data_IF_048050928374
#
_entry.id   IF_048050928374
#
_cell.length_a   1.000
_cell.length_b   1.000
_cell.length_c   1.000
_cell.angle_alpha   90.00
_cell.angle_beta   90.00
_cell.angle_gamma   90.00
#
_symmetry.space_group_name_H-M   'P 1'
#
loop_
_entity.id
_entity.type
_entity.pdbx_description
1 polymer ?
#
# COMPACT_ATOMS: atom_id res chain seq x y z
N UNK A 1 -11.44 -14.19 38.02
CA UNK A 1 -10.77 -14.54 37.39
C UNK A 1 -10.90 -15.69 36.08
N UNK A 2 -11.67 -15.32 34.74
CA UNK A 2 -12.48 -16.01 34.01
C UNK A 2 -11.13 -16.67 33.41
N UNK A 3 -11.07 -18.36 33.40
CA UNK A 3 -10.28 -19.32 32.53
C UNK A 3 -10.29 -19.08 31.69
N UNK A 4 -8.83 -18.65 31.36
CA UNK A 4 -8.22 -19.06 29.53
C UNK A 4 -8.33 -20.42 29.11
N UNK A 5 -9.73 -20.98 28.65
CA UNK A 5 -9.62 -22.12 27.83
C UNK A 5 -8.56 -22.51 27.18
N UNK A 6 -7.73 -23.61 27.36
CA UNK A 6 -6.55 -24.17 26.69
C UNK A 6 -7.50 -24.46 25.48
N UNK A 7 -7.43 -23.77 24.29
CA UNK A 7 -7.71 -24.28 22.91
C UNK A 7 -6.65 -24.80 22.79
N UNK A 8 -7.43 -26.16 22.24
CA UNK A 8 -5.98 -27.12 21.32
C UNK A 8 -6.07 -26.40 20.28
N UNK A 9 -5.22 -25.82 19.80
CA UNK A 9 -4.57 -25.47 18.42
C UNK A 9 -4.86 -26.66 16.97
N UNK A 10 -6.10 -26.74 17.12
CA UNK A 10 -6.35 -27.45 15.74
C UNK A 10 -6.10 -26.13 14.60
N UNK A 11 -3.89 -26.76 14.36
CA UNK A 11 -3.41 -26.14 13.32
C UNK A 11 -4.27 -26.13 11.92
N UNK A 12 -4.48 -24.66 11.45
CA UNK A 12 -5.25 -24.26 10.24
C UNK A 12 -4.09 -25.46 9.22
N UNK A 13 -5.51 -26.66 8.33
CA UNK A 13 -4.60 -27.66 7.59
C UNK A 13 -4.08 -26.40 6.28
N UNK A 14 -2.51 -26.87 6.36
CA UNK A 14 -1.73 -26.83 5.24
C UNK A 14 -1.58 -27.76 4.35
N UNK A 15 -1.78 -27.38 3.02
CA UNK A 15 -1.77 -27.85 1.40
C UNK A 15 -0.32 -27.65 1.18
N UNK A 16 0.52 -28.67 0.55
CA UNK A 16 1.47 -28.68 -0.53
C UNK A 16 0.85 -27.41 -1.33
N UNK A 17 -0.25 -27.89 -2.18
CA UNK A 17 -0.68 -26.82 -2.83
C UNK A 17 -1.68 -25.71 -2.78
N UNK A 18 -1.27 -25.30 -1.45
CA UNK A 18 -2.10 -24.19 -1.39
C UNK A 18 -1.08 -22.47 -1.35
N UNK A 19 -1.77 -22.06 -2.57
CA UNK A 19 -1.01 -20.70 -2.71
C UNK A 19 -1.57 -19.24 -1.19
N UNK A 20 -0.42 -18.21 -1.46
CA UNK A 20 -0.24 -17.92 -0.43
C UNK A 20 -1.95 -16.81 -0.31
N UNK A 21 -2.52 -17.00 -1.77
CA UNK A 21 -3.99 -16.13 -1.07
C UNK A 21 -4.92 -17.28 -0.33
N UNK A 22 -4.86 -18.87 -0.88
CA UNK A 22 -5.66 -19.54 -0.49
C UNK A 22 -5.51 -19.24 1.34
N UNK A 23 -4.05 -19.65 1.53
CA UNK A 23 -3.62 -19.39 3.18
C UNK A 23 -4.37 -17.91 3.85
N UNK A 24 -3.95 -16.85 3.08
CA UNK A 24 -4.67 -15.90 3.86
C UNK A 24 -6.43 -16.08 4.08
N UNK A 25 -7.01 -16.71 2.86
CA UNK A 25 -8.46 -16.55 3.52
C UNK A 25 -8.59 -17.65 4.54
N UNK A 26 -7.92 -19.18 4.85
CA UNK A 26 -7.88 -20.01 5.78
C UNK A 26 -7.63 -19.21 7.55
N UNK A 27 -6.54 -18.10 7.18
CA UNK A 27 -6.21 -17.81 8.44
C UNK A 27 -7.69 -16.60 8.76
N UNK A 28 -7.88 -15.84 7.76
CA UNK A 28 -8.78 -14.90 8.14
C UNK A 28 -10.15 -15.09 8.53
N UNK A 29 -10.97 -16.31 7.76
CA UNK A 29 -11.97 -17.21 7.98
C UNK A 29 -11.84 -17.71 9.66
N UNK A 30 -10.97 -18.42 9.98
CA UNK A 30 -10.39 -19.03 11.23
C UNK A 30 -10.57 -18.28 12.41
N UNK A 31 -9.84 -17.07 12.12
CA UNK A 31 -10.05 -16.00 13.15
C UNK A 31 -11.49 -15.11 13.24
N UNK A 32 -11.92 -15.38 12.59
CA UNK A 32 -13.68 -14.80 12.35
C UNK A 32 -14.31 -15.76 12.99
N UNK A 33 -14.35 -17.40 12.85
CA UNK A 33 -15.24 -18.42 12.81
C UNK A 33 -14.90 -18.50 14.47
N UNK A 34 -13.49 -18.96 15.24
CA UNK A 34 -13.29 -18.32 16.19
C UNK A 34 -13.67 -17.26 17.54
N UNK A 35 -13.87 -16.32 16.87
CA UNK A 35 -14.17 -15.22 17.32
C UNK A 35 -13.15 -14.73 17.57
N UNK A 36 -11.48 -15.21 17.39
CA UNK A 36 -10.08 -14.45 17.99
C UNK A 36 -10.21 -13.09 17.40
N UNK A 37 -11.03 -12.57 16.40
CA UNK A 37 -10.61 -11.33 15.45
C UNK A 37 -11.15 -10.22 16.30
N UNK A 38 -10.36 -9.29 16.73
CA UNK A 38 -10.57 -8.05 17.49
C UNK A 38 -10.49 -6.89 16.62
N UNK A 39 -11.56 -5.98 17.61
CA UNK A 39 -11.73 -4.59 16.19
C UNK A 39 -10.85 -3.97 15.99
N UNK A 40 -10.70 -3.82 14.37
CA UNK A 40 -11.63 -3.74 13.49
C UNK A 40 -11.84 -5.44 12.99
N UNK A 41 -13.11 -5.50 12.87
CA UNK A 41 -13.75 -7.03 13.15
C UNK A 41 -13.97 -7.39 11.27
N UNK A 42 -13.03 -6.75 10.44
CA UNK A 42 -13.10 -7.11 9.16
C UNK A 42 -11.49 -7.42 8.33
N UNK A 43 -10.95 -8.88 8.82
CA UNK A 43 -10.08 -9.71 8.21
C UNK A 43 -9.25 -9.60 7.07
N UNK A 44 -10.42 -9.52 6.17
CA UNK A 44 -10.06 -9.96 4.52
C UNK A 44 -9.36 -8.31 4.32
N UNK A 45 -8.30 -9.19 3.38
CA UNK A 45 -7.43 -7.87 2.68
C UNK A 45 -6.50 -7.20 3.93
N UNK A 46 -6.43 -6.97 4.97
CA UNK A 46 -6.16 -6.26 6.68
C UNK A 46 -4.85 -7.48 7.28
N UNK A 47 -3.80 -6.75 7.52
CA UNK A 47 -3.38 -7.67 9.06
C UNK A 47 -4.37 -7.20 10.25
N UNK A 48 -5.11 -8.70 10.99
CA UNK A 48 -6.04 -8.53 11.22
C UNK A 48 -5.30 -8.23 12.65
N UNK A 49 -6.63 -7.58 13.72
CA UNK A 49 -6.44 -7.47 14.69
C UNK A 49 -7.01 -8.93 16.03
N UNK A 50 -6.44 -9.04 16.42
CA UNK A 50 -6.62 -10.23 17.59
C UNK A 50 -6.63 -9.96 18.84
N UNK A 51 -7.40 -11.17 19.77
CA UNK A 51 -7.58 -11.02 21.26
C UNK A 51 -6.47 -11.65 21.77
N UNK A 52 -5.39 -11.11 22.58
CA UNK A 52 -4.18 -11.34 23.11
C UNK A 52 -3.14 -10.22 22.30
N UNK A 53 -3.84 -8.99 21.75
CA UNK A 53 -2.89 -8.29 20.92
C UNK A 53 -1.62 -7.51 21.89
N UNK A 54 -2.53 -7.33 22.84
CA UNK A 54 -1.78 -6.85 24.11
C UNK A 54 -0.74 -7.36 24.52
N UNK A 55 -0.92 -7.91 25.11
CA UNK A 55 0.08 -9.27 25.64
C UNK A 55 1.01 -9.52 25.04
N UNK A 56 0.93 -9.89 23.52
CA UNK A 56 1.72 -10.01 22.41
C UNK A 56 3.15 -8.67 22.17
N UNK A 57 2.02 -7.57 22.73
CA UNK A 57 2.72 -6.17 22.49
C UNK A 57 3.80 -6.33 23.67
N UNK A 58 3.40 -6.56 25.09
CA UNK A 58 3.75 -6.38 25.94
C UNK A 58 5.08 -7.43 26.11
N UNK A 59 5.12 -8.45 25.76
CA UNK A 59 6.31 -9.84 25.44
C UNK A 59 7.36 -8.83 24.51
N UNK A 60 7.13 -8.12 22.89
CA UNK A 60 7.78 -7.76 22.49
C UNK A 60 8.65 -6.82 22.91
N UNK A 61 7.92 -5.93 24.30
CA UNK A 61 8.90 -4.72 25.20
C UNK A 61 10.01 -5.30 25.94
N UNK A 62 9.78 -6.92 26.34
CA UNK A 62 10.39 -7.33 26.72
C UNK A 62 11.58 -8.05 26.17
N UNK A 63 11.86 -8.07 24.86
CA UNK A 63 13.16 -8.90 24.26
C UNK A 63 13.94 -7.62 24.33
N UNK A 64 14.99 -8.69 24.26
CA UNK A 64 16.38 -7.84 24.29
C UNK A 64 16.64 -6.77 23.18
N UNK A 65 15.98 -7.39 21.51
CA UNK A 65 16.19 -6.02 20.41
C UNK A 65 15.36 -5.17 20.83
N UNK A 66 14.23 -5.37 21.19
CA UNK A 66 13.58 -3.70 21.63
C UNK A 66 14.39 -2.75 22.86
N UNK A 67 14.36 -3.83 24.05
CA UNK A 67 15.40 -2.93 24.42
C UNK A 67 15.92 -1.84 24.37
N UNK A 68 17.30 -2.49 23.53
CA UNK A 68 18.54 -1.98 22.74
C UNK A 68 18.13 -0.86 21.72
N UNK A 69 17.24 -0.96 20.94
CA UNK A 69 17.05 -0.52 19.70
C UNK A 69 16.43 1.19 20.43
N UNK A 70 17.03 2.25 19.39
CA UNK A 70 16.37 3.12 19.46
C UNK A 70 15.59 3.86 18.70
N UNK A 71 15.96 3.45 17.25
CA UNK A 71 15.00 3.67 15.97
C UNK A 71 14.43 2.44 15.47
N UNK A 72 13.49 2.45 15.64
CA UNK A 72 12.51 1.14 15.27
C UNK A 72 11.94 1.66 14.23
N UNK A 73 11.69 0.74 12.69
CA UNK A 73 10.75 0.85 11.97
C UNK A 73 9.23 -0.01 11.99
N UNK A 74 8.37 0.74 12.51
CA UNK A 74 7.01 -0.51 12.65
C UNK A 74 6.00 0.05 11.19
N UNK A 75 5.04 -1.39 10.67
CA UNK A 75 4.37 -1.12 10.09
C UNK A 75 2.89 -0.31 10.46
N UNK A 76 2.24 0.32 9.60
CA UNK A 76 0.92 1.35 9.90
C UNK A 76 -0.13 0.44 10.04
N UNK A 77 -0.16 -0.68 10.34
CA UNK A 77 -1.37 -1.60 10.45
C UNK A 77 -1.82 -1.33 11.70
N UNK A 78 -3.07 -1.79 12.23
CA UNK A 78 -4.18 -1.19 13.38
C UNK A 78 -3.14 -2.32 14.26
N UNK A 79 -3.34 -3.86 14.41
CA UNK A 79 -2.91 -4.36 15.31
C UNK A 79 -1.20 -4.00 15.74
N UNK A 80 -0.57 -3.40 15.18
CA UNK A 80 1.11 -2.81 15.50
C UNK A 80 0.69 -1.26 16.34
N UNK A 81 -0.27 -0.75 16.69
CA UNK A 81 -0.66 0.80 17.01
C UNK A 81 -0.05 0.84 18.28
N UNK A 82 -0.21 -0.32 19.17
CA UNK A 82 0.02 -0.60 20.39
C UNK A 82 1.52 -0.50 20.54
N UNK A 83 2.47 -0.95 19.73
CA UNK A 83 3.61 -1.21 20.10
C UNK A 83 4.09 0.07 19.17
N UNK A 84 4.14 0.61 18.65
CA UNK A 84 4.06 2.35 17.96
C UNK A 84 4.08 2.78 19.10
N UNK A 85 2.81 2.65 20.10
CA UNK A 85 2.82 3.71 21.11
C UNK A 85 3.38 3.51 22.09
N UNK A 86 3.89 2.31 22.60
CA UNK A 86 5.10 1.85 23.64
C UNK A 86 6.84 2.55 23.01
N UNK A 87 6.72 2.28 21.74
CA UNK A 87 7.85 2.75 21.26
C UNK A 87 8.43 4.00 21.44
N UNK A 88 6.99 4.59 21.29
CA UNK A 88 7.06 6.62 21.14
C UNK A 88 7.16 6.42 23.20
N UNK A 89 6.61 6.01 24.18
CA UNK A 89 6.61 6.07 25.54
C UNK A 89 7.74 5.43 25.77
N UNK A 90 8.66 4.83 25.46
CA UNK A 90 9.92 4.46 25.54
C UNK A 90 11.33 5.58 25.42
N UNK A 91 10.74 6.85 24.81
CA UNK A 91 11.81 7.92 24.04
C UNK A 91 12.16 7.56 22.75
N UNK A 92 11.52 6.07 22.21
CA UNK A 92 12.43 6.00 21.11
C UNK A 92 11.75 6.46 19.75
N UNK A 93 12.72 6.74 18.64
CA UNK A 93 12.70 7.18 17.42
C UNK A 93 11.65 6.05 16.66
N UNK A 94 10.25 6.21 16.14
CA UNK A 94 9.30 5.94 15.24
C UNK A 94 9.67 6.17 13.80
N UNK A 95 9.74 5.05 13.12
CA UNK A 95 10.39 5.52 11.78
C UNK A 95 8.62 4.36 10.71
N UNK A 96 7.84 5.17 10.60
CA UNK A 96 6.93 4.61 9.84
C UNK A 96 6.41 5.02 8.16
N UNK A 97 6.68 3.73 7.16
CA UNK A 97 7.11 3.33 5.66
C UNK A 97 5.49 4.53 5.53
N UNK A 98 5.85 5.36 4.07
CA UNK A 98 4.96 5.78 3.60
C UNK A 98 5.47 6.37 2.17
N UNK A 99 5.08 4.76 1.34
CA UNK A 99 5.37 4.50 0.20
C UNK A 99 4.49 5.66 -1.06
N UNK A 100 3.54 5.87 0.04
CA UNK A 100 2.82 6.66 -1.26
C UNK A 100 2.74 8.36 -1.56
N UNK A 101 4.11 8.43 -1.10
CA UNK A 101 4.17 9.68 -0.75
C UNK A 101 5.45 10.20 -2.03
N UNK A 102 5.38 11.41 -2.46
CA UNK A 102 6.07 11.43 -4.01
C UNK A 102 7.30 11.59 -3.87
N UNK A 103 8.14 11.98 -2.61
CA UNK A 103 9.72 12.26 -2.54
C UNK A 103 9.92 11.36 -0.62
N UNK A 104 9.16 11.00 -0.44
CA UNK A 104 9.65 10.50 0.87
C UNK A 104 9.21 8.74 1.42
N UNK A 105 9.91 8.36 2.02
CA UNK A 105 10.38 6.83 2.28
C UNK A 105 9.70 6.54 3.38
N UNK A 106 9.72 7.57 4.30
CA UNK A 106 9.39 7.67 6.33
C UNK A 106 8.65 8.68 6.82
N UNK A 107 7.78 8.55 7.52
CA UNK A 107 7.28 9.37 8.58
C UNK A 107 8.41 8.91 10.03
N UNK A 108 8.91 10.14 9.74
CA UNK A 108 9.75 10.32 11.45
C UNK A 108 8.79 10.81 12.65
N UNK A 109 8.68 10.15 13.70
CA UNK A 109 8.55 10.77 15.45
C UNK A 109 9.44 10.73 15.95
N UNK A 110 9.87 11.48 16.89
CA UNK A 110 10.86 11.36 17.96
C UNK A 110 9.73 11.76 19.19
N UNK A 111 9.28 11.12 20.27
CA UNK A 111 9.01 11.61 20.66
C UNK A 111 9.74 12.88 21.91
N UNK A 112 9.06 13.67 22.51
CA UNK A 112 9.93 14.87 23.50
C UNK A 112 9.66 13.91 24.84
N UNK A 113 10.57 14.26 25.45
CA UNK A 113 10.93 14.35 26.89
C UNK A 113 9.62 13.98 27.50
N UNK A 114 8.56 15.25 28.09
CA UNK A 114 8.35 15.31 28.63
C UNK A 114 6.59 15.24 27.57
N UNK A 115 6.39 14.67 27.11
CA UNK A 115 5.42 14.47 25.93
C UNK A 115 4.05 13.46 26.71
N UNK A 116 2.85 14.03 27.13
CA UNK A 116 1.95 13.23 27.69
C UNK A 116 1.53 12.37 27.14
N UNK A 117 1.22 10.93 28.00
CA UNK A 117 1.10 9.59 27.10
C UNK A 117 -0.18 9.51 26.29
N UNK A 118 -1.35 10.50 26.18
CA UNK A 118 -2.46 10.33 26.00
C UNK A 118 -2.35 11.31 24.09
N UNK A 119 -1.02 12.13 24.10
CA UNK A 119 -0.47 12.55 23.18
C UNK A 119 0.33 11.83 22.22
N UNK A 120 1.12 10.57 22.76
CA UNK A 120 2.35 9.99 22.18
C UNK A 120 1.09 8.66 21.74
N UNK A 121 -0.03 8.23 22.36
CA UNK A 121 -1.09 7.40 21.59
C UNK A 121 -1.44 7.65 21.21
N UNK A 122 -1.83 9.13 20.28
CA UNK A 122 -2.71 10.12 19.06
C UNK A 122 -1.55 9.87 18.06
N UNK A 123 -0.56 9.88 18.64
CA UNK A 123 0.95 10.12 17.40
C UNK A 123 1.69 8.42 16.99
N UNK A 124 0.83 7.70 17.78
CA UNK A 124 1.07 6.17 17.02
C UNK A 124 -0.14 5.85 15.98
N UNK A 125 -1.54 6.32 16.30
CA UNK A 125 -2.56 6.27 14.96
C UNK A 125 -2.27 6.97 13.81
N UNK A 126 -2.85 6.29 13.17
CA UNK A 126 -2.55 6.49 11.28
C UNK A 126 -2.87 8.01 11.10
N UNK A 127 -3.56 8.68 11.80
CA UNK A 127 -3.88 9.98 11.64
C UNK A 127 -2.96 11.04 12.70
N UNK A 128 -2.15 10.66 13.73
CA UNK A 128 -1.91 11.13 13.84
C UNK A 128 -0.25 10.97 13.32
N UNK A 129 -0.11 9.54 12.81
CA UNK A 129 1.75 10.12 11.91
C UNK A 129 1.65 10.30 11.07
N UNK A 130 0.61 10.75 10.86
CA UNK A 130 0.53 12.12 9.59
C UNK A 130 0.30 13.13 9.96
N UNK A 131 -0.06 13.98 11.35
CA UNK A 131 -0.19 14.98 11.62
C UNK A 131 1.02 15.50 12.44
N UNK A 132 2.04 14.43 13.05
CA UNK A 132 2.87 14.83 13.68
C UNK A 132 4.40 13.89 13.46
N UNK A 133 4.45 13.92 12.03
CA UNK A 133 5.99 13.12 11.85
C UNK A 133 6.66 14.10 10.69
N UNK A 134 7.91 14.24 10.90
CA UNK A 134 8.60 14.38 9.30
C UNK A 134 8.65 13.62 8.38
N UNK A 135 8.87 14.20 7.26
CA UNK A 135 9.06 13.32 6.49
C UNK A 135 10.82 13.10 6.38
N UNK A 136 11.17 11.67 5.76
CA UNK A 136 12.70 11.38 5.43
C UNK A 136 12.88 11.10 4.06
N UNK A 137 13.75 11.99 3.94
CA UNK A 137 14.00 11.54 1.85
C UNK A 137 14.81 10.19 1.94
N UNK A 138 15.05 9.98 0.57
CA UNK A 138 16.25 8.99 0.37
C UNK A 138 17.39 9.16 0.01
N UNK A 139 17.76 10.28 0.85
CA UNK A 139 19.33 10.60 1.02
C UNK A 139 19.33 10.61 2.12
N UNK A 140 19.00 11.07 3.28
CA UNK A 140 18.92 10.32 4.88
C UNK A 140 19.87 9.55 5.38
N UNK A 141 20.65 9.67 5.95
CA UNK A 141 21.16 8.47 6.43
C UNK A 141 20.69 8.39 7.99
N UNK A 142 19.67 7.67 7.91
CA UNK A 142 19.10 6.81 9.28
C UNK A 142 19.56 5.42 8.99
N UNK A 143 19.48 4.85 10.28
CA UNK A 143 20.00 3.68 10.34
C UNK A 143 19.14 3.18 11.90
N UNK A 144 17.92 1.62 11.41
CA UNK A 144 16.89 1.31 11.76
C UNK A 144 17.65 0.23 12.60
N UNK A 145 17.56 0.20 14.05
CA UNK A 145 17.64 -1.06 15.17
C UNK A 145 16.72 -2.15 14.95
N UNK A 146 15.65 -2.07 14.50
CA UNK A 146 15.10 -3.16 14.55
C UNK A 146 13.89 -2.83 13.87
N UNK A 147 12.94 -3.85 12.89
CA UNK A 147 12.02 -3.94 12.31
C UNK A 147 10.40 -4.68 12.59
N UNK A 148 9.34 -3.57 13.21
CA UNK A 148 7.94 -4.56 13.49
C UNK A 148 7.11 -4.64 11.83
N UNK A 149 6.99 -6.13 11.91
CA UNK A 149 6.15 -6.06 10.40
C UNK A 149 4.67 -6.47 10.57
N UNK A 150 4.06 -6.58 10.10
CA UNK A 150 2.47 -7.30 10.36
C UNK A 150 2.44 -8.26 9.27
N UNK A 151 1.89 -9.74 9.65
CA UNK A 151 1.61 -10.59 8.98
C UNK A 151 0.15 -11.37 9.11
N UNK A 152 -0.22 -12.28 8.07
CA UNK A 152 -1.55 -13.10 7.83
C UNK A 152 -1.23 -14.00 8.54
N UNK A 153 -0.25 -14.67 8.26
CA UNK A 153 0.30 -15.96 8.75
C UNK A 153 2.34 -16.54 8.75
N UNK A 154 2.85 -17.20 9.35
CA UNK A 154 4.30 -17.29 9.56
C UNK A 154 4.58 -18.50 10.08
N UNK A 155 5.69 -18.57 9.44
CA UNK A 155 6.37 -20.26 9.85
C UNK A 155 7.29 -20.11 11.35
N UNK A 156 7.53 -21.03 12.08
CA UNK A 156 8.41 -21.13 12.70
C UNK A 156 10.04 -21.00 12.19
N UNK A 157 10.09 -20.97 10.74
CA UNK A 157 11.63 -20.84 10.31
C UNK A 157 11.89 -19.69 9.48
N UNK A 158 11.07 -18.98 9.81
CA UNK A 158 10.68 -17.01 9.62
C UNK A 158 9.52 -16.94 8.44
N UNK A 159 9.32 -18.08 7.26
CA UNK A 159 8.69 -17.29 6.55
C UNK A 159 7.14 -16.97 6.60
N UNK A 160 6.87 -15.94 5.95
CA UNK A 160 5.61 -15.07 6.45
C UNK A 160 5.15 -14.82 4.87
N UNK A 161 3.80 -14.90 5.52
CA UNK A 161 2.22 -14.24 4.09
C UNK A 161 1.69 -12.98 4.68
N UNK A 162 2.41 -11.74 4.24
CA UNK A 162 1.29 -10.17 4.41
C UNK A 162 -0.06 -10.32 3.75
N UNK A 163 -0.41 -9.30 3.86
CA UNK A 163 -2.19 -9.59 3.10
C UNK A 163 -2.56 -9.30 1.78
N UNK A 164 -0.94 -9.26 1.28
CA UNK A 164 -0.81 -9.24 -0.32
C UNK A 164 -0.61 -8.53 -1.45
N UNK A 165 -0.78 -7.15 -0.90
CA UNK A 165 0.26 -5.75 -1.65
C UNK A 165 1.52 -6.17 -2.55
N UNK A 166 2.61 -7.12 -1.71
CA UNK A 166 4.02 -6.92 -1.31
C UNK A 166 4.24 -5.98 -1.14
N UNK A 167 4.02 -4.65 -0.57
CA UNK A 167 4.19 -3.92 -0.25
C UNK A 167 5.46 -3.55 1.21
N UNK A 168 5.24 -4.13 2.16
CA UNK A 168 6.00 -4.65 3.07
C UNK A 168 7.64 -5.12 2.90
N UNK A 169 7.19 -6.25 1.81
CA UNK A 169 8.55 -6.67 1.09
C UNK A 169 9.59 -5.59 0.53
N UNK A 170 8.62 -4.85 -0.25
CA UNK A 170 9.23 -3.70 -1.26
C UNK A 170 9.66 -2.91 -0.70
N UNK A 171 9.21 -2.14 0.73
CA UNK A 171 9.33 -1.58 1.15
C UNK A 171 10.72 -1.42 2.15
N UNK A 172 10.87 -2.83 1.94
CA UNK A 172 12.16 -3.38 3.11
C UNK A 172 13.17 -3.49 2.07
N UNK A 173 12.90 -3.85 0.58
CA UNK A 173 14.08 -4.00 -0.26
C UNK A 173 14.84 -2.18 -0.16
N UNK A 174 13.92 -1.49 -0.57
CA UNK A 174 14.17 -0.22 -0.67
C UNK A 174 15.02 0.56 0.64
N UNK A 175 14.47 0.38 2.01
CA UNK A 175 15.60 0.45 3.12
C UNK A 175 16.94 -0.30 3.56
N UNK A 176 16.90 -1.53 2.63
CA UNK A 176 18.23 -2.35 2.33
C UNK A 176 19.06 -1.63 0.99
N UNK A 177 18.17 -1.07 -0.14
CA UNK A 177 18.97 -0.53 -1.21
C UNK A 177 19.61 1.12 -0.65
N UNK A 178 18.81 1.83 0.24
CA UNK A 178 19.57 3.15 0.82
C UNK A 178 20.08 2.71 1.78
N UNK A 179 20.47 1.44 2.17
CA UNK A 179 21.35 1.35 2.97
C UNK A 179 21.06 1.39 4.88
N UNK A 180 19.49 1.71 4.58
CA UNK A 180 18.93 1.76 6.24
C UNK A 180 18.76 0.76 7.01
N UNK A 181 18.88 -0.27 6.58
CA UNK A 181 19.05 -1.92 6.83
C UNK A 181 20.05 -2.71 6.69
N UNK A 182 20.20 -3.58 7.37
CA UNK A 182 21.66 -4.62 7.03
C UNK A 182 20.79 -6.08 7.12
N UNK A 183 21.60 -6.95 6.72
CA UNK A 183 21.20 -8.40 7.43
C UNK A 183 20.95 -9.19 8.84
N UNK A 184 21.85 -8.19 9.03
CA UNK A 184 21.66 -7.68 11.10
C UNK A 184 20.35 -7.48 11.81
N UNK A 185 19.53 -6.82 10.89
CA UNK A 185 18.42 -6.06 11.75
C UNK A 185 17.72 -6.92 11.86
N UNK A 186 17.25 -7.36 13.18
CA UNK A 186 16.28 -7.98 13.81
C UNK A 186 14.75 -8.02 12.96
N UNK A 187 14.06 -8.32 12.45
CA UNK A 187 12.64 -8.36 11.75
C UNK A 187 11.81 -9.06 13.10
N UNK A 188 10.83 -8.51 13.64
CA UNK A 188 9.90 -9.32 14.71
C UNK A 188 8.43 -9.37 14.26
N UNK A 189 7.71 -10.13 13.81
CA UNK A 189 6.18 -10.18 13.66
C UNK A 189 5.47 -10.21 15.40
N UNK A 190 4.13 -10.19 15.31
CA UNK A 190 3.15 -10.07 16.14
C UNK A 190 2.12 -10.52 15.23
N UNK A 191 1.91 -11.81 15.71
CA UNK A 191 0.47 -12.33 15.71
C UNK A 191 0.14 -13.29 16.77
N UNK A 192 -1.50 -13.99 15.69
CA UNK A 192 -2.05 -14.97 17.32
C UNK A 192 -1.13 -16.61 17.02
N UNK A 193 -1.78 -17.31 17.87
CA UNK A 193 -0.61 -18.72 18.32
C UNK A 193 -1.18 -19.32 16.39
N UNK A 194 -2.40 -19.26 16.18
CA UNK A 194 -3.47 -20.30 15.31
C UNK A 194 -2.94 -19.50 13.77
N UNK A 195 -2.14 -18.38 14.32
CA UNK A 195 -1.76 -17.84 12.80
C UNK A 195 -0.06 -17.99 11.72
N UNK A 196 0.40 -19.23 13.33
CA UNK A 196 1.68 -20.13 13.28
C UNK A 196 1.37 -21.19 12.65
N UNK A 197 1.75 -21.36 10.96
CA UNK A 197 1.42 -22.12 10.38
C UNK A 197 2.75 -23.35 9.69
N UNK A 198 2.53 -24.17 9.07
CA UNK A 198 3.83 -25.09 8.61
C UNK A 198 3.74 -24.54 6.85
N UNK A 199 4.59 -23.32 6.81
CA UNK A 199 4.63 -23.07 5.40
C UNK A 199 5.23 -23.38 4.65
N UNK A 200 4.70 -24.27 3.06
CA UNK A 200 5.73 -24.46 2.23
C UNK A 200 6.65 -23.56 1.52
N UNK A 201 7.91 -23.71 1.68
CA UNK A 201 9.26 -23.07 1.40
C UNK A 201 8.93 -22.62 -0.02
N UNK A 202 8.33 -23.38 -0.94
CA UNK A 202 8.15 -22.89 -2.61
C UNK A 202 7.20 -21.79 -2.54
N UNK A 203 6.42 -21.65 -1.81
CA UNK A 203 5.82 -20.16 -1.86
C UNK A 203 6.23 -18.98 -1.75
N UNK A 204 8.08 -19.20 -1.25
CA UNK A 204 8.33 -18.12 -1.15
C UNK A 204 9.84 -17.68 -1.87
N UNK A 205 10.11 -16.45 -2.17
CA UNK A 205 11.27 -15.95 -3.54
C UNK A 205 12.34 -15.16 -2.90
N UNK A 206 12.88 -15.24 -3.63
CA UNK A 206 13.95 -13.66 -2.83
C UNK A 206 13.30 -12.31 -2.41
N UNK A 207 12.44 -12.11 -3.03
CA UNK A 207 11.62 -11.07 -2.52
C UNK A 207 11.12 -10.91 -0.91
N UNK A 208 10.55 -12.09 -0.67
CA UNK A 208 9.73 -12.37 0.74
C UNK A 208 10.51 -11.76 1.60
N UNK A 209 10.11 -10.98 2.49
CA UNK A 209 11.48 -10.59 3.80
C UNK A 209 10.94 -11.74 5.20
N UNK A 210 11.99 -12.45 5.20
CA UNK A 210 11.61 -13.17 6.66
C UNK A 210 11.23 -12.66 7.77
N UNK A 211 11.13 -13.07 9.06
CA UNK A 211 11.32 -12.82 10.48
C UNK A 211 12.27 -13.47 10.71
N UNK A 212 12.55 -12.77 12.03
CA UNK A 212 13.78 -13.55 13.14
C UNK A 212 12.78 -14.21 14.39
N UNK A 213 12.16 -13.08 14.84
CA UNK A 213 11.36 -13.44 15.83
C UNK A 213 9.73 -13.40 15.36
N UNK A 214 8.73 -14.22 16.31
CA UNK A 214 7.52 -14.16 15.98
C UNK A 214 6.93 -14.11 17.59
N UNK A 215 6.12 -13.15 17.76
CA UNK A 215 5.58 -12.87 19.17
C UNK A 215 4.22 -13.26 19.02
N UNK A 216 3.48 -14.23 20.16
CA UNK A 216 2.23 -14.45 20.47
C UNK A 216 1.73 -14.24 21.61
N UNK A 217 0.40 -14.04 22.00
CA UNK A 217 -0.04 -13.64 23.37
C UNK A 217 0.54 -15.04 24.13
N UNK A 218 0.87 -15.84 24.32
CA UNK A 218 1.86 -17.14 25.27
C UNK A 218 2.73 -17.11 24.75
N UNK A 219 3.78 -16.85 23.49
CA UNK A 219 5.39 -17.55 23.58
C UNK A 219 5.76 -16.13 22.90
N UNK A 220 6.97 -16.44 22.89
CA UNK A 220 8.16 -15.80 21.91
C UNK A 220 8.99 -16.74 21.13
N UNK A 221 9.01 -16.72 19.42
CA UNK A 221 9.90 -17.77 18.92
C UNK A 221 11.01 -17.01 18.20
N UNK A 222 12.19 -17.82 18.83
CA UNK A 222 13.46 -17.30 17.32
C UNK A 222 13.27 -17.97 16.45
N UNK A 223 13.14 -17.63 15.47
CA UNK A 223 12.79 -18.74 13.99
C UNK A 223 14.32 -19.67 13.80
N UNK A 224 13.78 -20.94 13.66
CA UNK A 224 15.06 -22.22 13.15
C UNK A 224 15.22 -21.67 11.40
N UNK A 225 16.08 -20.76 10.91
CA UNK A 225 16.31 -20.41 9.75
C UNK A 225 17.10 -19.23 9.39
N UNK A 226 18.15 -19.26 9.26
CA UNK A 226 18.85 -18.11 9.07
C UNK A 226 18.81 -17.34 7.61
N UNK A 227 17.42 -16.99 6.86
CA UNK A 227 16.77 -16.99 5.54
C UNK A 227 17.56 -15.46 5.33
N UNK A 228 18.20 -15.51 4.17
CA UNK A 228 18.73 -14.09 3.62
C UNK A 228 17.56 -13.05 3.48
N UNK A 229 17.90 -12.11 4.50
CA UNK A 229 16.91 -10.80 4.00
C UNK A 229 17.15 -10.14 2.75
N UNK A 230 16.12 -9.29 1.89
CA UNK A 230 16.47 -8.97 1.12
C UNK A 230 17.22 -7.36 0.59
N UNK A 231 18.60 -8.01 -0.06
CA UNK A 231 19.42 -7.17 0.05
C UNK A 231 19.51 -5.51 -0.89
N UNK A 232 18.43 -5.66 -1.73
CA UNK A 232 18.58 -4.74 -2.97
C UNK A 232 16.69 -4.98 -3.61
N UNK A 233 16.32 -3.31 -3.92
CA UNK A 233 15.19 -3.95 -5.03
C UNK A 233 15.54 -5.05 -5.76
N UNK A 234 14.56 -6.02 -6.26
CA UNK A 234 14.51 -6.83 -7.38
C UNK A 234 13.87 -5.96 -8.67
N UNK A 235 14.53 -5.46 -9.63
CA UNK A 235 13.90 -4.50 -10.63
C UNK A 235 13.31 -5.10 -12.01
N UNK A 236 13.96 -6.38 -11.70
CA UNK A 236 13.18 -7.11 -13.27
C UNK A 236 11.87 -7.87 -12.37
N UNK A 237 11.30 -8.15 -11.29
CA UNK A 237 10.06 -8.17 -10.74
C UNK A 237 9.17 -7.44 -10.81
N UNK A 238 9.62 -5.88 -11.05
CA UNK A 238 8.82 -4.33 -10.94
C UNK A 238 8.09 -4.26 -12.40
N UNK A 239 7.30 -3.46 -12.36
CA UNK A 239 6.68 -3.18 -13.58
C UNK A 239 6.21 -1.43 -13.58
N UNK A 240 5.88 -0.77 -14.43
CA UNK A 240 5.53 0.46 -14.47
C UNK A 240 4.52 0.71 -14.10
N UNK A 241 3.53 0.01 -13.40
CA UNK A 241 2.39 0.45 -12.72
C UNK A 241 3.11 0.17 -11.20
N UNK A 242 3.49 -0.54 -10.96
CA UNK A 242 4.22 -0.18 -9.13
C UNK A 242 5.10 1.03 -9.12
N UNK A 243 5.81 1.54 -10.23
CA UNK A 243 6.64 2.58 -10.51
C UNK A 243 5.49 4.05 -10.23
N UNK A 244 4.55 3.61 -10.84
CA UNK A 244 3.48 5.19 -11.07
C UNK A 244 2.65 4.99 -9.63
N UNK A 245 2.76 3.80 -8.96
CA UNK A 245 1.71 3.65 -7.32
C UNK A 245 2.68 4.04 -6.31
N UNK A 246 4.14 3.68 -6.48
CA UNK A 246 5.18 4.62 -5.50
C UNK A 246 5.93 5.06 -6.32
N UNK A 247 5.56 6.43 -6.10
CA UNK A 247 6.56 7.10 -7.08
C UNK A 247 8.28 7.61 -6.55
N UNK A 248 8.70 7.36 -5.64
CA UNK A 248 9.74 7.29 -4.69
C UNK A 248 10.69 6.51 -5.22
N UNK A 249 10.15 5.03 -6.32
CA UNK A 249 11.00 3.87 -6.68
C UNK A 249 12.23 4.83 -7.97
N UNK A 250 11.00 5.85 -8.73
CA UNK A 250 11.90 6.37 -9.48
C UNK A 250 13.21 6.97 -9.56
N UNK A 251 12.79 7.42 -8.46
CA UNK A 251 14.23 8.43 -7.18
C UNK A 251 15.42 7.29 -7.23
N UNK A 252 14.78 5.89 -6.36
CA UNK A 252 15.80 5.56 -6.08
C UNK A 252 16.31 4.42 -7.30
N UNK A 253 15.75 4.02 -8.32
CA UNK A 253 15.79 3.03 -9.08
C UNK A 253 16.86 4.32 -10.01
N UNK A 254 17.08 5.68 -10.60
CA UNK A 254 17.95 6.28 -10.44
C UNK A 254 19.26 6.56 -10.14
N UNK A 255 19.13 6.62 -8.30
CA UNK A 255 20.49 6.38 -8.13
C UNK A 255 20.73 4.95 -7.72
N UNK A 256 20.55 4.08 -7.65
CA UNK A 256 20.50 2.35 -7.75
C UNK A 256 21.66 2.17 -9.69
N UNK A 257 20.68 3.00 -10.75
CA UNK A 257 21.65 2.77 -11.76
C UNK A 257 22.73 3.67 -12.06
N UNK A 258 22.68 4.88 -11.23
CA UNK A 258 23.90 5.58 -10.75
C UNK A 258 25.26 5.33 -10.21
N UNK A 259 24.58 4.37 -9.58
CA UNK A 259 25.36 3.31 -8.36
C UNK A 259 26.09 2.47 -9.28
N UNK A 260 25.68 2.04 -10.54
CA UNK A 260 26.48 0.36 -11.72
C UNK A 260 24.98 -0.63 -11.35
N UNK A 261 24.24 -0.55 -10.58
CA UNK A 261 23.44 -1.69 -10.33
C UNK A 261 22.13 -1.87 -11.91
N UNK A 262 22.14 -3.29 -11.98
CA UNK A 262 20.95 -3.09 -13.10
C UNK A 262 19.74 -3.25 -12.21
N UNK A 263 18.71 -1.90 -13.22
CA UNK A 263 17.56 -1.57 -13.16
C UNK A 263 16.68 -1.72 -13.76
N UNK A 264 17.03 -2.56 -15.03
CA UNK A 264 16.05 -2.82 -15.97
C UNK A 264 14.76 -3.59 -15.09
N UNK A 265 13.64 -3.20 -15.73
CA UNK A 265 12.18 -3.52 -15.02
C UNK A 265 11.66 -4.72 -16.11
N UNK A 266 10.76 -5.65 -15.57
CA UNK A 266 10.16 -7.06 -16.33
C UNK A 266 10.14 -6.40 -18.10
N UNK A 267 10.94 -7.22 -18.76
CA UNK A 267 10.43 -7.18 -20.38
C UNK A 267 11.34 -6.15 -20.67
N UNK A 268 12.09 -4.69 -20.02
CA UNK A 268 12.77 -3.96 -20.55
C UNK A 268 14.13 -4.48 -21.12
N UNK A 269 15.07 -3.72 -21.89
CA UNK A 269 15.90 -4.38 -22.78
C UNK A 269 17.31 -3.20 -21.91
N UNK A 270 17.12 -2.42 -21.75
CA UNK A 270 18.07 -1.10 -21.42
C UNK A 270 17.78 -0.36 -20.02
N UNK A 271 18.77 -0.23 -19.80
CA UNK A 271 18.78 0.77 -18.10
C UNK A 271 18.15 2.17 -18.57
N UNK A 272 17.50 2.79 -17.79
CA UNK A 272 17.37 4.16 -17.48
C UNK A 272 18.40 4.96 -17.77
N UNK A 273 18.29 6.18 -18.36
CA UNK A 273 19.54 6.87 -18.99
C UNK A 273 19.20 8.17 -18.36
N UNK A 274 17.99 8.64 -17.80
CA UNK A 274 17.25 10.01 -17.12
C UNK A 274 16.69 9.73 -16.23
N UNK A 275 16.12 10.72 -14.81
CA UNK A 275 15.29 10.47 -13.96
C UNK A 275 13.91 10.73 -14.85
N UNK A 276 13.19 9.68 -14.92
CA UNK A 276 11.74 10.12 -15.59
C UNK A 276 11.03 10.58 -14.37
N UNK A 277 11.12 11.57 -14.47
CA UNK A 277 9.31 12.85 -13.45
C UNK A 277 8.23 12.61 -14.42
N UNK A 278 7.43 12.22 -14.25
CA UNK A 278 6.06 11.67 -14.73
C UNK A 278 5.10 13.03 -15.51
N UNK A 279 5.98 14.08 -14.96
CA UNK A 279 5.35 15.37 -15.34
C UNK A 279 5.92 15.61 -16.99
N UNK A 280 6.65 15.35 -17.48
CA UNK A 280 7.31 15.29 -19.10
C UNK A 280 6.61 14.45 -20.00
N UNK A 281 6.12 13.44 -19.33
CA UNK A 281 6.31 12.04 -20.52
C UNK A 281 4.76 12.88 -21.11
N UNK A 282 3.88 13.19 -20.87
CA UNK A 282 2.72 14.59 -21.50
C UNK A 282 3.07 15.54 -22.32
N UNK A 283 3.95 16.29 -22.39
CA UNK A 283 4.52 16.82 -23.10
C UNK A 283 5.66 16.71 -24.42
N UNK A 284 6.56 15.83 -24.00
CA UNK A 284 7.08 14.82 -25.19
C UNK A 284 6.26 14.20 -26.27
N UNK A 285 4.81 14.15 -26.16
CA UNK A 285 4.13 13.47 -27.29
C UNK A 285 3.46 13.79 -28.20
N UNK A 286 3.38 15.75 -27.56
CA UNK A 286 3.30 16.96 -28.26
C UNK A 286 4.13 17.86 -29.49
N UNK A 287 5.38 17.12 -29.69
CA UNK A 287 6.36 18.14 -30.11
C UNK A 287 7.37 17.34 -31.01
N UNK A 288 6.71 16.34 -31.48
CA UNK A 288 6.98 15.98 -32.87
C UNK A 288 5.73 15.99 -33.83
N UNK A 289 5.57 16.90 -34.14
CA UNK A 289 4.26 17.51 -35.04
C UNK A 289 4.25 19.15 -35.04
N UNK A 290 5.30 20.40 -35.08
CA UNK A 290 5.23 21.51 -36.10
C UNK A 290 6.48 21.91 -36.26
N UNK A 291 7.44 21.51 -36.89
CA UNK A 291 8.50 22.43 -37.63
C UNK A 291 7.96 23.86 -37.95
N UNK A 292 9.29 24.55 -38.08
CA UNK A 292 9.21 26.24 -38.51
C UNK A 292 8.56 27.04 -37.47
N UNK A 293 9.58 27.88 -36.24
CA UNK A 293 9.97 28.82 -37.21
C UNK A 293 10.70 29.83 -36.06
N UNK A 294 11.80 30.31 -35.72
CA UNK A 294 12.65 31.62 -35.36
C UNK A 294 12.22 32.76 -34.21
N UNK A 295 13.24 32.84 -33.50
CA UNK A 295 13.82 34.04 -32.74
C UNK A 295 12.77 35.09 -32.10
N UNK A 296 13.01 35.37 -30.74
CA UNK A 296 14.20 36.53 -30.59
C UNK A 296 13.93 36.48 -28.96
N UNK A 297 14.86 37.46 -28.85
CA UNK A 297 15.03 37.99 -27.21
C UNK A 297 14.67 38.38 -26.10
N UNK A 298 15.59 38.83 -24.91
CA UNK A 298 15.53 39.32 -23.73
C UNK A 298 14.50 39.15 -22.26
N UNK A 299 14.84 39.40 -21.34
CA UNK A 299 15.44 39.79 -20.27
C UNK A 299 14.02 40.24 -19.54
N UNK A 300 13.97 39.60 -18.25
CA UNK A 300 14.28 40.82 -16.89
C UNK A 300 13.66 40.24 -15.58
N UNK A 301 14.19 40.80 -14.93
CA UNK A 301 14.74 40.05 -13.27
C UNK A 301 13.13 40.53 -12.41
N UNK A 302 12.96 39.91 -11.20
CA UNK A 302 12.40 40.25 -10.02
C UNK A 302 11.03 39.32 -9.75
N UNK A 303 11.28 38.83 -8.73
CA UNK A 303 10.62 39.36 -7.66
C UNK A 303 9.90 38.01 -6.70
N UNK A 304 10.11 37.96 -5.29
CA UNK A 304 9.48 37.53 -4.13
C UNK A 304 8.26 38.01 -4.05
N UNK A 305 6.97 36.88 -3.95
CA UNK A 305 6.22 36.67 -2.81
C UNK A 305 5.34 35.28 -2.76
N UNK A 306 6.16 35.38 -1.37
CA UNK A 306 5.14 33.88 -1.07
C UNK A 306 3.95 33.91 -0.49
N UNK A 307 3.20 32.88 -1.25
CA UNK A 307 2.10 32.24 -0.36
C UNK A 307 1.33 31.09 -1.49
N UNK A 308 1.65 30.43 -1.21
CA UNK A 308 1.39 28.69 -1.85
C UNK A 308 0.27 28.33 -1.52
N UNK A 309 -0.80 29.25 -2.22
CA UNK A 309 -2.02 28.55 -2.63
C UNK A 309 -2.16 26.79 -3.07
N UNK A 310 -2.83 26.01 -2.41
CA UNK A 310 -2.50 24.91 -2.87
C UNK A 310 -3.36 24.68 -3.99
N UNK A 311 -3.51 23.95 -5.39
CA UNK A 311 -3.95 23.82 -6.16
C UNK A 311 -5.75 23.41 -6.13
N UNK A 312 -6.46 24.26 -6.08
CA UNK A 312 -7.76 23.11 -5.44
C UNK A 312 -8.07 22.45 -7.66
N UNK A 313 -8.11 20.99 -7.44
CA UNK A 313 -8.53 20.38 -8.73
C UNK A 313 -10.03 20.58 -8.84
N UNK A 314 -10.35 21.09 -9.64
CA UNK A 314 -11.26 21.39 -10.97
C UNK A 314 -11.30 22.06 -12.42
N UNK A 315 -10.35 20.70 -13.01
CA UNK A 315 -9.81 20.52 -14.19
C UNK A 315 -10.74 19.67 -15.02
N UNK A 316 -12.11 18.97 -14.46
CA UNK A 316 -12.75 18.19 -15.17
C UNK A 316 -14.41 18.58 -14.67
N UNK A 317 -14.89 18.84 -16.07
CA UNK A 317 -16.26 19.78 -15.89
C UNK A 317 -16.95 18.31 -16.57
N UNK A 318 -16.83 17.05 -16.97
CA UNK A 318 -17.59 16.01 -17.53
C UNK A 318 -17.06 14.55 -16.84
N UNK A 319 -18.07 14.05 -16.39
CA UNK A 319 -17.16 12.81 -15.89
C UNK A 319 -18.60 11.45 -15.86
N UNK A 320 -17.73 10.19 -16.63
CA UNK A 320 -18.40 9.19 -16.96
C UNK A 320 -18.25 8.33 -15.78
N UNK A 321 -19.35 7.49 -15.13
CA UNK A 321 -19.14 6.26 -14.68
C UNK A 321 -19.36 5.34 -15.57
N UNK A 322 -18.86 4.37 -15.52
CA UNK A 322 -18.37 2.88 -16.38
C UNK A 322 -18.67 1.94 -15.39
N UNK A 323 -19.76 1.10 -15.42
CA UNK A 323 -20.25 -0.19 -14.01
C UNK A 323 -20.22 -1.02 -14.97
N UNK A 324 -20.36 -1.99 -13.96
CA UNK A 324 -20.13 -4.00 -14.63
C UNK A 324 -19.12 -4.39 -15.15
N UNK A 325 -18.19 -3.85 -14.99
CA UNK A 325 -16.77 -4.39 -15.72
C UNK A 325 -16.55 -5.95 -15.37
N UNK A 326 -16.04 -7.01 -16.07
CA UNK A 326 -15.70 -8.10 -15.72
C UNK A 326 -14.59 -8.11 -15.19
N UNK A 327 -14.32 -8.88 -13.87
CA UNK A 327 -13.71 -8.59 -12.61
C UNK A 327 -11.82 -9.01 -13.00
N UNK A 328 -11.71 -9.65 -14.05
CA UNK A 328 -10.02 -10.05 -14.85
C UNK A 328 -10.19 -9.27 -16.24
N UNK A 329 -10.67 -7.79 -16.15
CA UNK A 329 -10.81 -6.91 -17.59
C UNK A 329 -9.46 -5.98 -17.24
N UNK A 330 -8.36 -6.14 -18.13
CA UNK A 330 -7.09 -5.37 -17.36
C UNK A 330 -7.64 -3.63 -18.58
N UNK A 331 -7.30 -2.50 -17.67
CA UNK A 331 -7.07 -1.13 -17.70
C UNK A 331 -6.66 -1.08 -19.47
N UNK A 332 -5.85 -1.73 -19.67
CA UNK A 332 -5.10 -2.03 -20.99
C UNK A 332 -6.50 -2.19 -22.13
N UNK A 333 -7.06 -3.13 -21.45
CA UNK A 333 -7.93 -4.00 -22.51
C UNK A 333 -9.30 -3.08 -22.39
N UNK A 334 -9.43 -2.07 -21.65
CA UNK A 334 -10.58 -1.75 -21.31
C UNK A 334 -10.07 -0.37 -22.48
N UNK A 335 -9.24 0.31 -22.24
CA UNK A 335 -8.54 1.72 -22.84
C UNK A 335 -9.01 1.32 -24.47
N UNK A 336 -8.20 0.19 -25.20
CA UNK A 336 -8.03 -0.30 -26.15
C UNK A 336 -10.19 0.12 -27.04
N UNK A 337 -10.58 -0.78 -26.03
CA UNK A 337 -12.09 -1.22 -26.69
C UNK A 337 -12.66 0.54 -26.55
N UNK A 338 -12.21 1.30 -25.64
CA UNK A 338 -12.99 2.89 -25.50
C UNK A 338 -12.20 3.55 -26.63
N UNK A 339 -11.16 3.37 -26.86
CA UNK A 339 -10.41 4.38 -28.23
C UNK A 339 -10.83 3.63 -29.32
N UNK A 340 -11.47 2.29 -29.57
CA UNK A 340 -11.91 1.83 -31.09
C UNK A 340 -13.17 3.10 -31.38
N UNK A 341 -13.86 2.81 -30.33
CA UNK A 341 -15.00 3.93 -30.25
C UNK A 341 -14.46 5.17 -30.08
N UNK A 342 -13.31 5.79 -30.43
CA UNK A 342 -13.05 7.27 -30.81
C UNK A 342 -13.18 8.08 -29.33
N UNK A 343 -13.48 7.65 -28.47
CA UNK A 343 -13.74 7.94 -27.24
C UNK A 343 -12.24 8.15 -26.46
N UNK A 344 -11.96 9.35 -25.82
CA UNK A 344 -10.29 9.68 -25.27
C UNK A 344 -10.52 10.67 -23.99
N UNK A 345 -11.04 10.05 -22.88
CA UNK A 345 -10.82 10.71 -21.84
C UNK A 345 -9.62 11.16 -20.97
N UNK A 346 -9.32 11.86 -20.63
CA UNK A 346 -8.34 12.87 -20.28
C UNK A 346 -7.55 12.08 -19.15
N UNK A 347 -8.35 11.61 -18.34
CA UNK A 347 -8.09 10.45 -17.02
C UNK A 347 -9.06 9.17 -17.23
N UNK A 348 -8.67 7.97 -16.97
CA UNK A 348 -9.44 6.80 -16.11
C UNK A 348 -9.28 6.88 -15.01
N UNK A 349 -9.79 6.71 -13.81
CA UNK A 349 -9.75 6.26 -12.52
C UNK A 349 -10.64 4.72 -12.54
N UNK A 350 -9.75 3.81 -12.72
CA UNK A 350 -9.93 2.64 -12.62
C UNK A 350 -10.20 1.52 -11.62
N UNK A 351 -11.14 1.06 -11.39
CA UNK A 351 -11.37 0.31 -10.18
C UNK A 351 -12.30 -1.11 -10.61
N UNK A 352 -11.34 -1.47 -11.92
CA UNK A 352 -11.78 -2.76 -12.26
C UNK A 352 -12.46 -3.87 -11.77
N UNK A 353 -11.23 -4.16 -10.38
CA UNK A 353 -11.24 -5.00 -9.35
C UNK A 353 -12.75 -5.03 -8.50
N UNK A 354 -13.37 -3.44 -8.40
CA UNK A 354 -14.24 -3.51 -7.71
C UNK A 354 -15.84 -3.33 -9.05
N UNK A 355 -15.32 -3.81 -10.13
CA UNK A 355 -16.23 -3.79 -11.59
C UNK A 355 -16.57 -2.44 -11.66
N UNK A 356 -15.57 -1.61 -11.25
CA UNK A 356 -15.98 0.37 -12.32
C UNK A 356 -15.02 0.68 -12.46
N UNK A 357 -14.90 2.18 -12.96
CA UNK A 357 -14.19 2.97 -13.52
C UNK A 357 -15.00 4.51 -13.38
N UNK A 358 -14.02 5.53 -13.74
CA UNK A 358 -14.87 6.98 -13.63
C UNK A 358 -13.93 7.37 -15.30
N UNK A 359 -14.32 7.99 -16.23
CA UNK A 359 -13.51 8.30 -17.02
C UNK A 359 -14.14 10.22 -17.25
N UNK A 360 -12.87 10.74 -17.15
CA UNK A 360 -12.75 12.35 -16.94
C UNK A 360 -12.40 13.17 -18.06
N UNK A 361 -13.79 14.20 -18.62
CA UNK A 361 -13.37 14.75 -19.65
C UNK A 361 -13.20 16.60 -19.00
N UNK A 362 -12.70 16.88 -20.41
CA UNK A 362 -12.68 18.59 -19.81
C UNK A 362 -13.94 19.12 -20.13
N UNK A 363 -15.43 19.20 -20.88
CA UNK A 363 -16.71 19.89 -20.27
C UNK A 363 -17.75 18.34 -20.39
N UNK A 364 -18.68 18.74 -19.75
CA UNK A 364 -19.84 17.91 -19.96
C UNK A 364 -20.54 17.91 -21.03
N UNK A 365 -20.29 18.19 -22.14
CA UNK A 365 -20.62 18.16 -23.49
C UNK A 365 -19.79 16.49 -24.36
N UNK A 366 -18.26 16.72 -23.39
CA UNK A 366 -17.78 15.80 -24.26
C UNK A 366 -17.96 14.58 -23.39
N UNK A 367 -18.60 14.65 -22.17
CA UNK A 367 -18.88 13.43 -21.66
C UNK A 367 -20.03 12.92 -22.28
N UNK A 368 -21.17 13.31 -22.54
CA UNK A 368 -22.71 13.37 -23.15
C UNK A 368 -22.49 12.55 -24.47
N UNK A 369 -20.82 13.19 -25.30
CA UNK A 369 -20.73 12.58 -26.87
C UNK A 369 -20.48 11.46 -26.36
N UNK A 370 -19.42 11.37 -25.29
CA UNK A 370 -18.82 9.63 -25.26
C UNK A 370 -19.70 9.01 -24.53
N UNK A 371 -20.54 9.13 -23.94
CA UNK A 371 -21.69 8.44 -23.49
C UNK A 371 -22.71 7.47 -24.42
N UNK A 372 -23.01 8.87 -25.39
CA UNK A 372 -23.24 8.05 -26.86
C UNK A 372 -22.61 7.11 -27.47
N UNK A 373 -21.13 7.83 -27.78
CA UNK A 373 -20.32 6.97 -28.38
C UNK A 373 -20.04 5.41 -27.93
N UNK A 374 -19.99 5.50 -26.45
CA UNK A 374 -20.12 3.83 -25.74
C UNK A 374 -20.98 3.20 -25.27
N UNK A 375 -22.33 3.75 -25.79
CA UNK A 375 -23.70 2.55 -26.11
C UNK A 375 -23.50 1.17 -26.46
N UNK A 376 -23.81 0.37 -25.38
CA UNK A 376 -23.81 -1.03 -25.54
C UNK A 376 -22.27 -1.78 -26.12
N UNK A 377 -21.17 -1.03 -25.89
CA UNK A 377 -20.13 -1.72 -25.57
C UNK A 377 -20.22 -2.87 -24.40
N UNK A 378 -19.67 -3.75 -25.08
CA UNK A 378 -19.63 -5.29 -24.76
C UNK A 378 -18.01 -5.70 -24.65
N UNK A 379 -17.52 -5.86 -23.13
CA UNK A 379 -16.05 -6.77 -23.70
C UNK A 379 -16.28 -8.03 -22.92
N UNK A 380 -15.47 -8.97 -23.26
CA UNK A 380 -15.36 -10.79 -22.85
C UNK A 380 -17.16 -10.99 -22.60
N UNK A 381 -17.58 -10.78 -23.59
CA UNK A 381 -19.59 -11.25 -23.50
C UNK A 381 -20.04 -10.34 -22.87
N UNK A 382 -19.86 -9.48 -21.64
CA UNK A 382 -20.51 -8.39 -20.48
C UNK A 382 -21.05 -6.91 -21.28
N UNK A 383 -22.11 -6.84 -21.35
CA UNK A 383 -22.17 -5.10 -20.92
C UNK A 383 -21.88 -4.69 -20.39
N UNK A 384 -20.98 -3.63 -20.70
CA UNK A 384 -20.22 -2.51 -19.56
C UNK A 384 -21.40 -1.51 -19.24
N UNK A 385 -22.00 -0.82 -18.25
CA UNK A 385 -23.31 -0.03 -18.38
C UNK A 385 -21.92 1.47 -18.36
N UNK A 386 -22.68 2.73 -19.04
CA UNK A 386 -22.15 3.85 -18.62
C UNK A 386 -23.47 4.87 -18.35
N UNK A 387 -22.90 5.83 -17.43
CA UNK A 387 -23.48 6.66 -16.65
C UNK A 387 -23.56 7.64 -16.47
N UNK A 388 -23.54 9.00 -16.46
CA UNK A 388 -23.03 10.50 -16.06
C UNK A 388 -23.01 10.25 -14.63
N UNK A 389 -21.15 10.43 -14.31
CA UNK A 389 -21.05 10.57 -12.91
C UNK A 389 -21.63 11.73 -11.69
N UNK A 390 -22.49 11.24 -10.98
CA UNK A 390 -22.67 12.58 -9.97
C UNK A 390 -21.67 13.62 -9.48
N UNK A 391 -22.51 14.75 -9.91
CA UNK A 391 -20.69 15.77 -9.46
C UNK A 391 -20.66 15.98 -7.98
N UNK A 392 -19.43 15.77 -7.50
CA UNK A 392 -19.35 16.01 -6.07
C UNK A 392 -19.18 17.53 -5.21
N UNK A 393 -20.43 18.38 -5.62
CA UNK A 393 -20.93 19.29 -4.44
C UNK A 393 -21.65 18.96 -3.84
N UNK A 394 -21.40 17.94 -2.71
CA UNK A 394 -22.28 18.20 -1.70
C UNK A 394 -21.86 16.92 -0.42
N UNK A 395 -21.29 17.22 0.80
CA UNK A 395 -20.94 16.82 1.74
C UNK A 395 -21.73 14.66 2.43
N UNK A 396 -21.21 14.16 3.16
CA UNK A 396 -21.63 13.47 3.86
C UNK A 396 -22.89 12.45 3.47
N UNK A 397 -23.19 11.76 2.90
CA UNK A 397 -23.99 10.78 2.39
C UNK A 397 -24.09 9.98 1.71
N UNK A 398 -24.46 8.64 3.23
CA UNK A 398 -24.80 7.23 3.51
C UNK A 398 -25.96 6.69 2.22
N UNK A 399 -25.57 5.71 1.55
CA UNK A 399 -26.35 4.94 0.50
C UNK A 399 -27.48 4.36 1.76
N UNK A 400 -28.57 5.07 1.19
CA UNK A 400 -30.31 4.21 1.69
C UNK A 400 -30.47 3.49 0.39
N UNK A 401 -30.42 2.03 0.41
CA UNK A 401 -31.45 0.81 0.01
C UNK A 401 -32.72 1.09 -0.17
N UNK A 402 -33.54 1.45 -0.86
CA UNK A 402 -34.91 1.23 -0.78
C UNK A 402 -35.25 -0.21 -1.71
N UNK A 403 -35.37 -0.88 -0.96
CA UNK A 403 -36.14 -1.82 -1.40
C UNK A 403 -37.63 -1.73 -0.49
N UNK A 404 -38.30 -2.15 -1.21
CA UNK A 404 -39.53 -1.94 -0.83
C UNK A 404 -41.23 -2.59 -1.93
N UNK A 405 -41.01 -4.26 -2.00
CA UNK A 405 -42.22 -4.36 -2.33
C UNK A 405 -43.70 -3.53 -1.82
N UNK A 406 -44.76 -3.37 -1.51
CA UNK A 406 -45.71 -3.71 -1.93
C UNK A 406 -47.43 -2.83 -2.09
N UNK A 407 -47.91 -3.51 -2.97
CA UNK A 407 -49.80 -3.30 -2.70
C UNK A 407 -50.15 -2.19 -3.48
N UNK A 408 -50.85 -2.42 -4.58
CA UNK A 408 -52.11 -1.98 -4.61
C UNK A 408 -53.24 -2.89 -5.76
N UNK A 409 -54.25 -3.13 -4.46
CA UNK A 409 -55.43 -4.24 -5.31
C UNK A 409 -56.42 -3.17 -5.77
N UNK A 410 -57.07 -3.73 -6.61
CA UNK A 410 -58.60 -2.78 -7.28
C UNK A 410 -58.72 -1.45 -7.61
N UNK A 411 -59.18 -1.34 -8.56
CA UNK A 411 -60.72 -1.28 -8.74
C UNK A 411 -60.82 -2.25 -10.22
#
# INVERSE_FOLDING_TARGET
MPELHELPASKLNVSPDDSKAILRSKVWDYLEDSGLASHPKIPRRRISNFRGSEEACDRITELDVFKKAQILRIDPDRPLQEIRFKTLEAGKTLLVPTPSLKNHVFSKIVPPADCPQKLLRSCAARQGIKDYSEAIDIDEKVKVDAVVVGCVAVSTKGWRIGKGGGLSDLEYAMMASLGVVNQKVPIITMVHDCQILDLPDSLFGLHDLPVDYIVTPTQIIECTGHLPKPSSILWNLMNDDKLNHIPVLRRIRFRDWKEGKDVKLEGETENPTELTDDDSSNRRRTRNSSSEKRADSSNEERSRNNRYKKPVFSAYEGSIYAGSLPRFLRVSQFKTEVRERKVNPLRILWRGYSGFAFLNFKSMQDAEDALVALEGLHINDKAIKFEMAKSASGGRGRVRSSTNEDNNKKE
#
